data_IF_970354588098
#
_entry.id   IF_970354588098
#
_cell.length_a   1.000
_cell.length_b   1.000
_cell.length_c   1.000
_cell.angle_alpha   90.00
_cell.angle_beta   90.00
_cell.angle_gamma   90.00
#
_symmetry.space_group_name_H-M   'P 1'
#
loop_
_entity.id
_entity.type
_entity.pdbx_description
1 polymer ?
#
# COMPACT_ATOMS: atom_id res chain seq x y z
N UNK A 1 -46.08 -3.99 -8.76
CA UNK A 1 -44.87 -3.31 -9.67
C UNK A 1 -44.97 -2.00 -8.46
N UNK A 2 -45.33 -1.63 -7.20
CA UNK A 2 -44.11 -0.69 -6.09
C UNK A 2 -43.51 -1.37 -5.55
N UNK A 3 -43.20 -2.65 -5.48
CA UNK A 3 -42.12 -3.47 -4.67
C UNK A 3 -40.45 -3.25 -5.17
N UNK A 4 -40.44 -2.98 -6.91
CA UNK A 4 -39.08 -3.38 -7.62
C UNK A 4 -38.78 -1.39 -7.45
N UNK A 5 -39.42 -0.63 -7.10
CA UNK A 5 -38.98 0.70 -7.31
C UNK A 5 -38.41 1.46 -6.18
N UNK A 6 -38.69 0.75 -4.77
CA UNK A 6 -37.92 0.58 -3.49
C UNK A 6 -37.15 0.15 -3.20
N UNK A 7 -36.92 -0.88 -3.72
CA UNK A 7 -35.31 -1.47 -4.35
C UNK A 7 -33.93 -0.82 -5.20
N UNK A 8 -34.80 -0.20 -5.74
CA UNK A 8 -34.12 0.35 -6.75
C UNK A 8 -33.53 2.08 -5.94
N UNK A 9 -34.80 2.15 -5.29
CA UNK A 9 -34.33 3.61 -4.79
C UNK A 9 -33.50 3.61 -3.84
N UNK A 10 -33.16 2.48 -2.93
CA UNK A 10 -32.61 2.11 -1.65
C UNK A 10 -31.12 1.88 -2.29
N UNK A 11 -30.66 1.51 -3.31
CA UNK A 11 -29.16 1.12 -4.49
C UNK A 11 -28.98 2.48 -4.49
N UNK A 12 -29.87 3.44 -5.69
CA UNK A 12 -29.30 4.97 -5.56
C UNK A 12 -29.02 5.73 -3.92
N UNK A 13 -29.47 5.82 -2.86
CA UNK A 13 -29.83 5.94 -2.27
C UNK A 13 -28.47 5.87 -1.09
N UNK A 14 -27.90 4.82 -1.34
CA UNK A 14 -26.79 3.99 -0.61
C UNK A 14 -25.30 4.40 -1.38
N UNK A 15 -25.68 4.36 -2.92
CA UNK A 15 -24.54 4.57 -3.75
C UNK A 15 -24.13 6.38 -3.71
N UNK A 16 -25.03 7.22 -3.90
CA UNK A 16 -25.18 8.51 -3.73
C UNK A 16 -24.31 9.00 -2.24
N UNK A 17 -24.62 8.18 -1.30
CA UNK A 17 -24.31 8.08 0.16
C UNK A 17 -22.61 7.71 0.52
N UNK A 18 -22.33 7.14 -0.45
CA UNK A 18 -20.70 6.35 -0.38
C UNK A 18 -19.98 7.27 -1.68
N UNK A 19 -20.68 8.18 -2.70
CA UNK A 19 -19.85 9.07 -3.18
C UNK A 19 -19.49 9.94 -2.48
N UNK A 20 -20.65 10.84 -1.41
CA UNK A 20 -20.35 11.88 -1.11
C UNK A 20 -19.71 11.82 -0.01
N UNK A 21 -19.34 10.48 0.93
CA UNK A 21 -18.45 10.32 1.78
C UNK A 21 -16.79 10.62 1.12
N UNK A 22 -16.55 9.60 -0.18
CA UNK A 22 -15.46 9.29 -0.45
C UNK A 22 -15.13 11.08 -1.34
N UNK A 23 -16.00 11.14 -1.75
CA UNK A 23 -15.86 13.41 -2.17
C UNK A 23 -15.44 14.03 -0.87
N UNK A 24 -15.83 13.83 0.12
CA UNK A 24 -15.37 14.38 1.50
C UNK A 24 -13.65 13.83 2.01
N UNK A 25 -13.84 12.88 1.33
CA UNK A 25 -12.16 12.28 2.02
C UNK A 25 -11.51 12.85 1.16
N UNK A 26 -11.69 12.89 -0.79
CA UNK A 26 -10.73 13.46 -0.83
C UNK A 26 -10.47 14.67 -0.89
N UNK A 27 -11.58 15.92 -0.28
CA UNK A 27 -11.48 17.28 -0.48
C UNK A 27 -10.40 17.41 0.67
N UNK A 28 -10.67 16.40 1.94
CA UNK A 28 -9.45 16.55 3.27
C UNK A 28 -8.62 16.20 2.88
N UNK A 29 -7.67 15.20 1.89
CA UNK A 29 -6.63 14.13 2.01
C UNK A 29 -5.81 14.46 0.21
N UNK A 30 -6.67 14.90 -0.38
CA UNK A 30 -5.84 15.17 -1.93
C UNK A 30 -4.46 15.99 -1.94
N UNK A 31 -4.60 16.99 -1.35
CA UNK A 31 -3.50 18.14 -1.28
C UNK A 31 -2.30 17.57 -0.82
N UNK A 32 -2.75 16.95 0.74
CA UNK A 32 -1.96 16.18 1.49
C UNK A 32 -1.05 14.69 1.01
N UNK A 33 -1.58 14.21 0.16
CA UNK A 33 -1.53 12.99 -0.61
C UNK A 33 -0.47 13.12 -1.74
N UNK A 34 -0.87 13.95 -2.34
CA UNK A 34 -0.24 14.44 -3.65
C UNK A 34 1.26 15.30 -3.10
N UNK A 35 1.45 15.81 -2.51
CA UNK A 35 2.82 16.40 -1.90
C UNK A 35 3.73 15.37 -1.02
N UNK A 36 2.84 14.49 -0.63
CA UNK A 36 3.41 13.06 -0.15
C UNK A 36 4.05 12.59 -1.43
N UNK A 37 3.40 11.66 -2.33
CA UNK A 37 3.68 11.07 -3.17
C UNK A 37 4.55 12.06 -4.12
N UNK A 38 4.28 13.61 -4.50
CA UNK A 38 5.39 13.99 -5.46
C UNK A 38 6.58 14.05 -5.04
N UNK A 39 6.91 14.54 -3.58
CA UNK A 39 8.26 14.18 -2.83
C UNK A 39 8.57 13.09 -3.41
N UNK A 40 8.03 11.61 -3.82
CA UNK A 40 8.57 10.50 -4.19
C UNK A 40 8.90 10.31 -5.76
N UNK A 41 7.87 10.48 -6.55
CA UNK A 41 8.13 10.64 -8.00
C UNK A 41 8.63 11.28 -9.00
N UNK A 42 9.02 13.29 -8.06
CA UNK A 42 9.49 14.00 -9.15
C UNK A 42 8.82 14.05 -10.47
N UNK A 43 7.16 13.79 -10.20
CA UNK A 43 6.65 14.01 -12.08
C UNK A 43 5.17 13.80 -11.60
N UNK A 44 4.91 14.72 -12.20
CA UNK A 44 3.46 15.29 -11.91
C UNK A 44 2.25 14.31 -12.67
N UNK A 45 2.71 13.83 -13.85
CA UNK A 45 1.63 13.01 -14.12
C UNK A 45 1.49 11.70 -13.60
N UNK A 46 2.71 10.99 -13.11
CA UNK A 46 2.92 9.84 -12.38
C UNK A 46 1.96 9.78 -10.79
N UNK A 47 2.37 11.21 -10.34
CA UNK A 47 1.79 11.42 -9.01
C UNK A 47 0.39 11.67 -9.14
N UNK A 48 -0.26 12.10 -10.21
CA UNK A 48 -1.75 12.33 -10.30
C UNK A 48 -2.04 10.78 -10.75
N UNK A 49 -1.66 10.01 -11.26
CA UNK A 49 -2.07 8.63 -11.80
C UNK A 49 -2.19 7.85 -10.39
N UNK A 50 -1.00 7.95 -9.49
CA UNK A 50 -1.33 7.14 -8.39
C UNK A 50 -1.89 7.45 -7.07
N UNK A 51 -1.95 9.10 -6.99
CA UNK A 51 -3.39 9.59 -6.44
C UNK A 51 -4.69 8.98 -6.78
N UNK A 52 -4.66 9.02 -8.09
CA UNK A 52 -6.05 8.82 -8.43
C UNK A 52 -6.28 7.06 -7.50
N UNK A 53 -5.29 5.78 -8.30
CA UNK A 53 -5.28 4.52 -7.85
C UNK A 53 -5.24 4.26 -6.60
N UNK A 54 -5.00 4.98 -5.31
CA UNK A 54 -5.09 4.83 -4.38
C UNK A 54 -6.55 6.03 -4.08
N UNK A 55 -6.91 6.74 -4.47
CA UNK A 55 -8.73 6.74 -4.03
C UNK A 55 -9.47 5.58 -4.65
N UNK A 56 -9.04 4.97 -5.78
CA UNK A 56 -9.56 4.08 -6.32
C UNK A 56 -9.86 2.74 -4.99
N UNK A 57 -8.53 2.36 -4.87
CA UNK A 57 -8.33 0.71 -3.73
C UNK A 57 -8.92 2.18 -2.65
N UNK A 58 -9.15 3.07 -1.93
CA UNK A 58 -10.20 3.23 -0.72
C UNK A 58 -11.66 3.21 -1.42
N UNK A 59 -12.20 3.10 -2.34
CA UNK A 59 -13.25 3.15 -3.06
C UNK A 59 -13.79 1.76 -2.74
N UNK A 60 -12.75 1.05 -3.04
CA UNK A 60 -13.17 -0.30 -3.28
C UNK A 60 -13.32 -1.04 -1.94
N UNK A 61 -13.04 -0.14 -0.55
CA UNK A 61 -12.88 -0.93 0.48
C UNK A 61 -13.85 0.16 1.48
N UNK A 62 -14.63 0.96 0.83
CA UNK A 62 -14.87 2.12 1.52
C UNK A 62 -16.01 1.81 3.11
N UNK A 63 -16.70 0.64 2.56
CA UNK A 63 -17.38 0.26 3.64
C UNK A 63 -16.89 -0.24 4.78
N UNK A 64 -15.78 -0.57 4.46
CA UNK A 64 -15.24 -1.54 5.77
C UNK A 64 -14.06 -0.65 6.57
N UNK A 65 -13.52 0.52 5.77
CA UNK A 65 -13.14 2.00 6.67
C UNK A 65 -14.83 2.74 7.66
N UNK A 66 -14.16 2.07 8.77
CA UNK A 66 -15.08 2.87 9.90
C UNK A 66 -15.28 4.19 10.41
N UNK A 67 -13.62 4.88 10.25
CA UNK A 67 -13.32 5.94 10.97
C UNK A 67 -12.36 6.67 9.62
N UNK A 68 -12.93 7.93 9.59
CA UNK A 68 -12.09 8.62 7.74
C UNK A 68 -11.33 8.94 8.68
N UNK A 69 -10.39 9.45 9.82
CA UNK A 69 -9.16 9.92 10.11
C UNK A 69 -8.06 8.81 10.02
N UNK A 70 -8.57 7.66 9.75
CA UNK A 70 -7.40 6.56 9.46
C UNK A 70 -7.45 6.68 7.97
N UNK A 71 -8.38 7.34 7.11
CA UNK A 71 -8.02 6.90 5.68
C UNK A 71 -6.91 7.44 5.09
N UNK A 72 -6.25 8.61 5.66
CA UNK A 72 -4.46 9.44 5.25
C UNK A 72 -3.79 8.45 5.45
N UNK A 73 -3.52 7.48 6.57
CA UNK A 73 -2.65 6.55 6.83
C UNK A 73 -3.05 5.72 5.47
N UNK A 74 -3.87 5.17 5.20
CA UNK A 74 -4.04 3.80 4.27
C UNK A 74 -3.70 4.67 2.78
N UNK A 75 -4.15 5.66 2.72
CA UNK A 75 -4.02 6.72 1.29
C UNK A 75 -2.37 6.07 1.33
N UNK A 76 -1.94 6.73 2.18
CA UNK A 76 -0.02 7.19 2.20
C UNK A 76 0.42 5.52 2.32
N UNK A 77 0.38 4.90 2.34
CA UNK A 77 0.53 3.25 2.33
C UNK A 77 0.15 2.45 0.93
N UNK A 78 -0.84 2.73 0.40
CA UNK A 78 -1.68 2.65 -1.09
C UNK A 78 -0.63 3.32 -1.94
N UNK A 79 -0.65 4.34 -2.25
CA UNK A 79 0.34 5.43 -3.18
C UNK A 79 1.97 4.89 -2.88
N UNK A 80 2.22 4.71 -1.86
CA UNK A 80 3.53 4.21 -1.84
C UNK A 80 3.69 2.86 -2.69
N UNK A 81 3.49 2.17 -2.31
CA UNK A 81 3.26 0.89 -3.15
C UNK A 81 3.07 0.63 -4.39
N UNK A 82 1.91 1.83 -5.02
CA UNK A 82 1.70 1.91 -6.12
C UNK A 82 3.05 2.96 -7.14
N UNK A 83 3.91 3.34 -6.29
CA UNK A 83 4.89 4.11 -6.69
C UNK A 83 5.91 2.79 -7.03
N UNK A 84 6.27 1.92 -5.82
CA UNK A 84 6.80 1.24 -5.63
C UNK A 84 7.07 -0.42 -6.61
N UNK A 85 5.53 -0.18 -7.66
CA UNK A 85 4.94 -0.88 -8.61
C UNK A 85 5.57 -0.32 -9.71
N UNK A 86 5.69 1.00 -9.92
CA UNK A 86 5.75 1.41 -11.34
C UNK A 86 7.29 1.31 -11.30
N UNK A 87 8.00 1.61 -10.06
CA UNK A 87 9.84 1.37 -10.28
C UNK A 87 9.86 0.26 -10.19
N UNK A 88 9.38 -1.21 -9.90
CA UNK A 88 9.68 -2.37 -10.66
C UNK A 88 9.37 -2.58 -11.66
N UNK A 89 8.69 -2.12 -12.21
CA UNK A 89 7.78 -2.32 -13.66
C UNK A 89 8.80 -1.45 -14.54
N UNK A 90 9.46 -0.45 -14.11
CA UNK A 90 10.30 0.50 -15.25
C UNK A 90 11.62 -0.24 -14.99
N UNK A 91 11.99 -0.69 -14.05
CA UNK A 91 13.51 -1.92 -14.07
C UNK A 91 13.38 -2.58 -14.52
N UNK A 92 12.08 -3.86 -14.86
CA UNK A 92 12.22 -4.99 -15.71
C UNK A 92 12.06 -4.52 -16.84
N UNK A 93 11.63 -3.42 -17.55
CA UNK A 93 11.32 -2.73 -18.85
C UNK A 93 13.03 -2.51 -19.20
N UNK A 94 13.48 -1.62 -18.47
CA UNK A 94 14.72 -0.87 -18.43
C UNK A 94 15.80 -2.27 -18.44
N UNK A 95 15.58 -3.41 -17.60
CA UNK A 95 16.45 -4.51 -17.79
C UNK A 95 16.39 -5.19 -19.11
N UNK A 96 14.98 -5.13 -19.81
CA UNK A 96 14.49 -5.96 -20.83
C UNK A 96 15.07 -5.22 -22.17
N UNK A 97 15.38 -4.03 -21.95
CA UNK A 97 15.74 -2.83 -22.86
C UNK A 97 17.12 -2.46 -23.28
N UNK A 98 17.84 -2.75 -21.87
CA UNK A 98 19.54 -2.78 -21.92
C UNK A 98 19.67 -4.12 -22.12
N UNK A 99 19.40 -5.22 -23.14
CA UNK A 99 19.35 -5.88 -23.63
C UNK A 99 19.55 -5.56 -25.12
N UNK A 100 19.49 -4.45 -25.50
CA UNK A 100 19.46 -3.85 -26.86
C UNK A 100 20.07 -2.42 -26.95
N UNK A 101 20.55 -1.61 -25.99
CA UNK A 101 21.35 -0.41 -25.81
C UNK A 101 22.19 -0.48 -24.49
N UNK A 102 23.28 0.23 -24.47
CA UNK A 102 24.46 0.58 -23.66
C UNK A 102 23.87 2.55 -23.11
N UNK A 103 23.46 1.83 -22.00
CA UNK A 103 23.21 3.39 -21.23
C UNK A 103 22.62 4.32 -21.20
N UNK A 104 22.05 4.46 -19.98
CA UNK A 104 21.42 5.45 -19.31
C UNK A 104 21.65 5.23 -17.45
N UNK A 105 22.10 6.62 -16.89
CA UNK A 105 22.24 6.69 -15.46
C UNK A 105 21.99 5.75 -14.74
N UNK A 106 23.15 4.65 -14.78
CA UNK A 106 22.38 3.67 -13.69
C UNK A 106 23.23 3.67 -12.17
N UNK A 107 22.53 3.75 -11.35
CA UNK A 107 23.25 4.29 -9.78
C UNK A 107 24.80 2.94 -10.13
N UNK A 108 25.74 3.26 -9.08
CA UNK A 108 26.85 2.71 -9.20
C UNK A 108 26.77 1.49 -9.04
N UNK A 109 27.96 0.50 -9.27
CA UNK A 109 28.06 -0.82 -9.22
C UNK A 109 27.84 -0.90 -7.95
N UNK A 110 28.66 0.02 -6.74
CA UNK A 110 28.82 0.22 -5.74
C UNK A 110 27.36 -0.10 -4.89
N UNK A 111 26.26 1.32 -5.15
CA UNK A 111 25.61 1.64 -5.38
C UNK A 111 24.27 0.49 -5.00
N UNK A 112 24.18 -0.31 -5.97
CA UNK A 112 23.78 -1.31 -6.47
C UNK A 112 23.93 -2.65 -5.10
N UNK A 113 24.85 -2.81 -5.23
CA UNK A 113 25.63 -3.86 -4.21
C UNK A 113 25.32 -3.57 -2.78
N UNK A 114 25.07 -2.35 -2.43
CA UNK A 114 24.97 -1.61 -0.81
C UNK A 114 22.99 -2.15 -0.77
N UNK A 115 22.38 -1.51 -1.95
CA UNK A 115 21.19 -1.47 -1.43
C UNK A 115 20.64 -3.16 -1.80
N UNK A 116 21.26 -4.51 -2.36
CA UNK A 116 20.99 -5.88 -2.53
C UNK A 116 21.36 -6.29 -1.48
N UNK A 117 22.51 -5.77 -0.97
CA UNK A 117 23.30 -6.67 0.44
C UNK A 117 21.64 -6.09 1.66
N UNK A 118 22.08 -4.90 2.11
CA UNK A 118 20.44 -4.02 2.44
C UNK A 118 19.02 -4.89 2.22
N UNK A 119 18.63 -5.34 1.51
CA UNK A 119 17.59 -6.05 1.28
C UNK A 119 17.75 -7.08 1.32
N UNK A 120 18.87 -8.36 1.10
CA UNK A 120 19.61 -9.69 1.66
C UNK A 120 19.27 -9.14 3.23
N UNK A 121 20.05 -8.48 3.71
CA UNK A 121 20.32 -8.44 4.83
C UNK A 121 18.57 -8.71 5.66
N UNK A 122 17.82 -7.82 5.07
CA UNK A 122 16.47 -7.65 5.64
C UNK A 122 15.36 -8.96 5.64
N UNK A 123 16.01 -9.45 4.13
CA UNK A 123 14.60 -11.04 4.11
C UNK A 123 15.45 -12.00 4.78
N UNK A 124 16.57 -11.88 4.87
CA UNK A 124 17.26 -12.97 5.48
C UNK A 124 16.96 -12.73 7.22
N UNK A 125 16.29 -11.49 7.45
CA UNK A 125 16.05 -11.53 8.80
C UNK A 125 14.68 -11.61 9.17
N UNK A 126 13.55 -11.39 7.90
CA UNK A 126 11.78 -11.49 7.89
C UNK A 126 12.38 -13.13 7.87
N UNK A 127 13.27 -13.99 7.17
CA UNK A 127 12.64 -15.34 7.28
C UNK A 127 12.86 -16.00 8.31
N UNK A 128 14.09 -15.29 9.24
CA UNK A 128 14.34 -15.59 10.85
C UNK A 128 12.84 -15.81 11.96
N UNK A 129 12.03 -14.64 11.36
CA UNK A 129 10.25 -14.55 12.15
C UNK A 129 9.66 -15.70 12.27
N UNK A 130 9.04 -16.17 13.65
CA UNK A 130 8.17 -16.72 13.52
C UNK A 130 7.31 -16.86 12.60
N UNK A 131 6.96 -18.23 11.71
CA UNK A 131 6.27 -18.61 10.75
C UNK A 131 4.67 -17.49 10.64
N UNK A 132 3.99 -17.34 11.66
CA UNK A 132 2.28 -16.56 11.94
C UNK A 132 3.06 -14.97 12.04
N UNK A 133 3.91 -14.39 12.79
CA UNK A 133 4.80 -13.18 12.64
C UNK A 133 5.20 -12.79 11.52
N UNK A 134 5.46 -13.49 10.63
CA UNK A 134 6.45 -13.29 9.60
C UNK A 134 5.25 -13.42 8.13
N UNK A 135 4.00 -14.53 8.33
CA UNK A 135 2.99 -14.03 7.65
C UNK A 135 2.21 -12.69 7.75
N UNK A 136 1.56 -12.40 8.95
CA UNK A 136 1.45 -10.79 9.29
C UNK A 136 2.07 -10.09 8.44
N UNK A 137 3.08 -10.09 9.23
CA UNK A 137 4.31 -8.94 8.48
C UNK A 137 4.33 -8.95 6.64
N UNK A 138 4.23 -9.98 6.09
CA UNK A 138 4.31 -9.92 4.62
C UNK A 138 3.07 -9.26 3.85
N UNK A 139 1.85 -9.93 4.42
CA UNK A 139 0.79 -9.98 4.43
C UNK A 139 0.10 -7.73 4.62
N UNK A 140 0.82 -7.51 5.47
CA UNK A 140 0.75 -5.99 5.87
C UNK A 140 1.62 -4.74 5.18
N UNK A 141 2.82 -5.68 4.92
CA UNK A 141 3.94 -5.10 4.70
C UNK A 141 4.12 -5.24 3.03
N UNK A 142 4.14 -6.08 2.69
CA UNK A 142 4.74 -6.81 1.38
C UNK A 142 3.26 -6.31 0.55
N UNK A 143 2.15 -7.08 0.83
CA UNK A 143 1.04 -7.10 0.35
C UNK A 143 -0.44 -6.25 0.06
N UNK A 144 0.08 -5.28 1.69
CA UNK A 144 -0.71 -4.23 1.79
C UNK A 144 -2.17 -4.47 2.39
N UNK A 145 -2.28 -5.44 2.53
CA UNK A 145 -3.86 -6.13 3.35
C UNK A 145 -4.14 -5.26 5.11
N UNK A 146 -5.00 -4.79 5.28
CA UNK A 146 -5.62 -4.21 6.18
C UNK A 146 -5.54 -5.25 7.57
N UNK A 147 -5.43 -4.64 9.12
CA UNK A 147 -5.35 -6.08 9.63
C UNK A 147 -6.86 -6.73 9.84
N UNK A 148 -7.97 -6.06 9.58
CA UNK A 148 -9.53 -6.47 9.13
C UNK A 148 -9.08 -7.21 8.43
N UNK A 149 -8.37 -7.35 6.78
CA UNK A 149 -8.07 -7.92 6.08
C UNK A 149 -7.31 -8.99 6.41
N UNK A 150 -6.65 -9.36 6.91
CA UNK A 150 -5.16 -10.24 7.90
C UNK A 150 -6.73 -10.64 8.94
N UNK A 151 -7.42 -10.25 9.66
CA UNK A 151 -8.34 -10.94 10.42
C UNK A 151 -9.06 -12.12 9.82
N UNK A 152 -9.62 -11.52 9.04
CA UNK A 152 -11.04 -12.72 8.02
C UNK A 152 -10.04 -13.92 7.39
N UNK A 153 -8.89 -13.41 6.91
CA UNK A 153 -8.51 -14.62 6.44
C UNK A 153 -7.71 -15.59 6.89
N UNK A 154 -7.07 -15.56 8.13
CA UNK A 154 -6.63 -16.15 9.21
C UNK A 154 -7.28 -16.85 10.28
N UNK A 155 -8.15 -16.10 10.59
CA UNK A 155 -9.51 -16.44 11.64
C UNK A 155 -8.85 -15.90 12.58
N UNK A 156 -8.17 -15.06 12.98
CA UNK A 156 -7.82 -14.32 14.49
C UNK A 156 -8.25 -13.06 14.58
N UNK A 157 -8.20 -12.21 15.87
CA UNK A 157 -8.57 -11.19 15.97
C UNK A 157 -7.63 -10.01 15.24
N UNK A 158 -7.94 -8.83 15.51
CA UNK A 158 -7.13 -7.55 14.94
C UNK A 158 -6.07 -7.28 16.60
N UNK A 159 -6.49 -7.68 17.42
CA UNK A 159 -5.56 -7.31 18.80
C UNK A 159 -4.22 -8.09 18.45
N UNK A 160 -4.43 -9.92 18.21
CA UNK A 160 -3.75 -10.86 17.77
C UNK A 160 -2.68 -10.40 17.00
N UNK A 161 -3.36 -9.95 15.69
CA UNK A 161 -2.40 -9.29 14.37
C UNK A 161 -1.74 -8.19 15.16
N UNK A 162 -2.06 -7.03 16.29
CA UNK A 162 -0.99 -5.72 16.40
C UNK A 162 0.01 -6.78 17.36
N UNK A 163 -0.35 -7.46 18.31
CA UNK A 163 0.37 -8.19 19.17
C UNK A 163 1.79 -8.94 17.95
N UNK A 164 1.78 -9.83 17.35
CA UNK A 164 2.30 -10.42 16.42
C UNK A 164 2.96 -9.18 15.62
N UNK A 165 2.40 -8.19 15.42
CA UNK A 165 3.00 -7.14 14.60
C UNK A 165 4.22 -6.39 15.36
N UNK A 166 3.86 -6.16 16.59
CA UNK A 166 4.65 -5.39 17.65
C UNK A 166 5.72 -6.28 17.71
N UNK A 167 5.81 -7.57 17.79
CA UNK A 167 6.55 -8.65 18.58
C UNK A 167 7.78 -8.48 16.95
N UNK A 168 7.11 -8.67 16.05
CA UNK A 168 7.70 -8.62 14.71
C UNK A 168 8.64 -7.62 14.27
N UNK A 169 8.16 -6.30 14.68
CA UNK A 169 8.90 -5.41 14.44
C UNK A 169 10.11 -4.94 15.72
N UNK A 170 9.78 -5.12 16.77
CA UNK A 170 10.87 -5.34 18.03
C UNK A 170 12.30 -6.46 17.62
N UNK A 171 11.71 -7.73 17.22
CA UNK A 171 12.70 -8.30 16.43
C UNK A 171 13.45 -7.65 15.76
N UNK A 172 12.71 -7.24 14.53
CA UNK A 172 13.41 -6.90 13.09
C UNK A 172 14.77 -5.45 13.49
N UNK A 173 14.06 -4.86 13.85
CA UNK A 173 14.99 -3.51 14.83
C UNK A 173 15.92 -4.13 15.96
N UNK A 174 16.15 -5.23 16.37
CA UNK A 174 17.08 -5.46 17.39
C UNK A 174 18.14 -6.38 16.48
N UNK A 175 17.67 -7.03 15.48
CA UNK A 175 18.75 -7.92 14.71
C UNK A 175 19.06 -6.87 13.58
N UNK A 176 18.34 -5.60 12.76
CA UNK A 176 18.97 -4.65 11.82
C UNK A 176 19.55 -3.43 12.69
N UNK A 177 19.59 -3.24 13.90
CA UNK A 177 20.05 -1.98 14.54
C UNK A 177 21.03 -2.28 15.28
N UNK A 178 22.33 -3.25 14.42
CA UNK A 178 23.63 -4.14 14.59
C UNK A 178 24.29 -3.41 13.07
#
# INVERSE_FOLDING_TARGET
MTHLILQNKNNTSLANQQEERLQRIIDQTYDKLFGVLFALCKDHDLCADLVQQAYIKIWEHLDSIRDDEKVMALLKVYGRNLFLDELRKKARQEQALSQYTPESTTPSPEEKLIEKELQRKLQVTINKLPAQQQQIFRMHKEQAFSYRQISSRLDITTGTIETQMNRALKFLRKELGK
#
